data_IF_585628688162
#
_entry.id   IF_585628688162
#
_cell.length_a   1.000
_cell.length_b   1.000
_cell.length_c   1.000
_cell.angle_alpha   90.00
_cell.angle_beta   90.00
_cell.angle_gamma   90.00
#
_symmetry.space_group_name_H-M   'P 1'
#
loop_
_entity.id
_entity.type
_entity.pdbx_description
1 polymer ?
#
# COMPACT_ATOMS: atom_id res chain seq x y z
N UNK A 1 28.23 53.07 -18.69
CA UNK A 1 28.25 51.98 -17.51
C UNK A 1 26.98 51.27 -17.44
N UNK A 2 26.40 50.02 -18.08
CA UNK A 2 25.13 49.40 -17.96
C UNK A 2 25.53 48.49 -17.02
N UNK A 3 24.50 47.98 -16.39
CA UNK A 3 24.56 47.52 -14.95
C UNK A 3 23.32 46.95 -15.46
N UNK A 4 23.56 45.12 -15.93
CA UNK A 4 22.81 44.24 -15.68
C UNK A 4 22.70 43.75 -14.75
N UNK A 5 21.22 43.17 -14.40
CA UNK A 5 20.46 43.24 -12.80
C UNK A 5 20.09 41.57 -13.34
N UNK A 6 21.26 40.68 -12.92
CA UNK A 6 21.39 38.99 -13.07
C UNK A 6 20.27 38.80 -12.13
N UNK A 7 18.52 38.64 -12.37
CA UNK A 7 18.00 37.85 -11.36
C UNK A 7 18.07 36.47 -11.59
N UNK A 8 19.40 36.19 -10.57
CA UNK A 8 18.97 34.34 -10.30
C UNK A 8 17.49 33.82 -9.57
N UNK A 9 16.59 33.48 -10.54
CA UNK A 9 15.25 32.77 -9.75
C UNK A 9 16.38 31.36 -8.97
N UNK A 10 16.63 31.30 -7.81
CA UNK A 10 16.74 30.57 -6.70
C UNK A 10 15.45 29.46 -6.85
N UNK A 11 15.52 29.08 -7.51
CA UNK A 11 13.93 27.95 -7.25
C UNK A 11 14.81 26.50 -6.36
N UNK A 12 14.69 27.14 -5.22
CA UNK A 12 14.60 25.80 -4.07
C UNK A 12 13.97 25.05 -3.66
N UNK A 13 13.37 23.94 -4.67
CA UNK A 13 12.74 22.76 -4.46
C UNK A 13 13.17 22.18 -3.27
N UNK A 14 13.12 22.24 -2.07
CA UNK A 14 12.95 21.42 -1.18
C UNK A 14 11.93 20.66 -1.70
N UNK A 15 12.50 19.36 -2.33
CA UNK A 15 11.84 18.00 -1.67
C UNK A 15 11.72 17.78 -0.23
N UNK A 16 10.99 18.38 0.61
CA UNK A 16 10.80 17.84 1.59
C UNK A 16 9.96 16.43 1.59
N UNK A 17 11.16 15.55 2.01
CA UNK A 17 11.15 14.04 2.23
C UNK A 17 10.44 14.03 3.32
N UNK A 18 9.09 13.79 3.21
CA UNK A 18 8.36 13.68 4.59
C UNK A 18 8.66 12.48 4.89
N UNK A 19 9.71 11.97 5.82
CA UNK A 19 9.65 10.48 6.34
C UNK A 19 8.77 10.59 7.45
N UNK A 20 7.79 9.35 7.48
CA UNK A 20 6.70 9.51 8.12
C UNK A 20 6.82 8.97 9.48
N UNK A 21 6.52 10.07 10.62
CA UNK A 21 6.95 9.96 11.78
C UNK A 21 5.76 8.76 11.99
N UNK A 22 6.16 7.44 12.54
CA UNK A 22 5.49 6.33 12.63
C UNK A 22 4.27 6.45 13.68
N UNK A 23 3.66 5.61 13.69
CA UNK A 23 1.94 5.40 14.86
C UNK A 23 2.46 4.71 15.70
N UNK A 24 1.67 4.84 17.17
CA UNK A 24 1.79 4.05 18.12
C UNK A 24 0.51 2.59 17.98
N UNK A 25 -0.34 3.04 16.81
CA UNK A 25 -1.26 1.90 17.19
C UNK A 25 -1.89 1.84 16.02
N UNK A 26 -2.18 0.63 15.32
CA UNK A 26 -3.51 0.29 13.93
C UNK A 26 -4.27 0.88 13.98
N UNK A 27 -4.91 2.06 13.07
CA UNK A 27 -6.07 2.46 13.10
C UNK A 27 -7.22 1.44 12.75
N UNK A 28 -8.62 1.58 13.52
CA UNK A 28 -9.43 0.67 13.72
C UNK A 28 -10.80 1.33 12.36
N UNK A 29 -10.39 0.73 11.55
CA UNK A 29 -11.00 1.13 10.08
C UNK A 29 -12.12 -0.08 9.92
N UNK A 30 -13.43 0.09 9.13
CA UNK A 30 -14.73 -0.07 9.43
C UNK A 30 -14.18 -1.30 7.74
N UNK A 31 -14.11 -2.94 8.09
CA UNK A 31 -14.05 -4.00 7.27
C UNK A 31 -15.06 -3.59 6.48
N UNK A 32 -15.12 -4.29 4.78
CA UNK A 32 -15.87 -4.20 3.45
C UNK A 32 -17.18 -5.77 4.55
N UNK A 33 -18.26 -5.13 4.46
CA UNK A 33 -18.94 -6.87 4.69
C UNK A 33 -19.19 -7.66 4.20
N UNK A 34 -19.37 -8.90 5.13
CA UNK A 34 -19.45 -10.46 4.07
C UNK A 34 -18.34 -10.32 2.82
N UNK A 35 -16.92 -9.49 3.40
CA UNK A 35 -15.57 -10.16 2.80
C UNK A 35 -15.58 -11.27 2.27
N UNK A 36 -14.75 -11.52 1.44
CA UNK A 36 -14.65 -13.09 0.40
C UNK A 36 -12.78 -12.71 0.44
N UNK A 37 -12.06 -13.39 1.40
CA UNK A 37 -10.95 -13.63 1.69
C UNK A 37 -10.48 -14.59 -0.27
N UNK A 38 -11.21 -15.61 0.33
CA UNK A 38 -11.53 -16.45 -0.63
C UNK A 38 -11.47 -16.28 -1.85
N UNK A 39 -11.88 -15.18 -2.94
CA UNK A 39 -12.64 -14.47 -4.04
C UNK A 39 -11.12 -13.39 -4.18
N UNK A 40 -10.92 -12.81 -2.82
CA UNK A 40 -9.99 -11.78 -3.26
C UNK A 40 -8.39 -12.47 -3.11
N UNK A 41 -7.64 -13.48 -2.58
CA UNK A 41 -6.62 -13.73 -2.81
C UNK A 41 -6.33 -15.04 -3.95
N UNK A 42 -6.22 -14.65 -5.30
CA UNK A 42 -6.78 -15.56 -6.28
C UNK A 42 -6.13 -14.73 -7.69
N UNK A 43 -5.66 -13.76 -7.20
CA UNK A 43 -4.96 -12.60 -8.79
C UNK A 43 -3.62 -11.82 -8.29
N UNK A 44 -3.59 -11.13 -9.09
CA UNK A 44 -2.55 -10.24 -9.19
C UNK A 44 -3.11 -8.64 -9.16
N UNK A 45 -2.92 -7.40 -7.97
CA UNK A 45 -3.10 -6.72 -7.84
C UNK A 45 -2.04 -5.33 -7.61
N UNK A 46 -2.19 -4.12 -8.71
CA UNK A 46 -0.89 -3.06 -8.52
C UNK A 46 -1.99 -2.12 -7.68
N UNK A 47 -0.61 -1.52 -6.93
CA UNK A 47 -1.13 -0.58 -6.17
C UNK A 47 -0.87 0.75 -7.21
N UNK A 48 -1.88 2.04 -7.27
CA UNK A 48 -2.73 2.67 -8.02
C UNK A 48 -2.26 3.84 -7.09
N UNK A 49 -2.67 3.84 -6.14
CA UNK A 49 -2.76 5.35 -5.21
C UNK A 49 -2.54 4.86 -3.42
N UNK A 50 -1.63 5.73 -2.86
CA UNK A 50 -1.06 5.32 -1.28
C UNK A 50 -1.64 6.88 -0.82
N UNK A 51 -1.99 6.59 0.46
CA UNK A 51 -2.13 7.88 1.15
C UNK A 51 -0.68 8.44 1.58
N UNK A 52 0.45 7.53 2.05
CA UNK A 52 1.45 8.01 2.17
C UNK A 52 3.03 7.35 1.14
N UNK A 53 3.69 7.91 1.57
CA UNK A 53 4.88 7.36 0.67
C UNK A 53 5.82 6.71 1.62
N UNK A 54 5.16 5.58 2.37
CA UNK A 54 5.96 4.93 3.37
C UNK A 54 7.33 4.52 2.97
N UNK A 55 7.49 3.71 2.02
CA UNK A 55 9.12 3.27 1.63
C UNK A 55 9.18 3.75 -0.06
N UNK A 56 9.96 3.79 -0.55
CA UNK A 56 10.21 3.64 -1.97
C UNK A 56 9.38 2.40 -3.20
N UNK A 57 8.81 1.67 -2.50
CA UNK A 57 8.43 0.64 -3.08
C UNK A 57 6.88 0.10 -2.67
N UNK A 58 6.21 1.46 -1.86
CA UNK A 58 4.75 1.66 -1.57
C UNK A 58 4.02 1.42 -2.88
N UNK A 59 4.04 1.47 -4.22
CA UNK A 59 3.44 1.56 -5.05
C UNK A 59 3.95 -0.07 -5.83
N UNK A 60 4.00 -1.01 -5.34
CA UNK A 60 4.26 -2.00 -5.22
C UNK A 60 3.08 -3.01 -6.40
N UNK A 61 3.80 -4.29 -6.58
CA UNK A 61 2.66 -5.16 -7.38
C UNK A 61 2.27 -6.44 -6.03
N UNK A 62 1.29 -6.49 -6.10
CA UNK A 62 0.66 -7.64 -4.93
C UNK A 62 0.41 -9.27 -5.94
N UNK A 63 1.24 -10.10 -5.72
CA UNK A 63 0.61 -11.57 -6.49
C UNK A 63 -0.11 -12.42 -5.03
N UNK A 64 -1.49 -12.48 -5.48
CA UNK A 64 -2.21 -13.17 -3.94
C UNK A 64 -2.07 -14.47 -4.74
N UNK A 65 -2.48 -15.49 -3.43
CA UNK A 65 -2.81 -16.56 -3.59
C UNK A 65 -3.41 -17.45 -2.31
N UNK A 66 -4.08 -18.64 -2.44
CA UNK A 66 -4.70 -19.21 -1.31
C UNK A 66 -4.11 -20.87 -1.12
N UNK A 67 -2.56 -21.05 -0.84
CA UNK A 67 -2.25 -21.68 -0.89
C UNK A 67 -2.19 -23.26 -0.21
N UNK A 68 -3.90 -23.27 0.31
CA UNK A 68 -4.61 -24.49 1.11
C UNK A 68 -5.56 -23.27 1.79
N UNK A 69 -6.71 -24.93 2.02
CA UNK A 69 -7.69 -24.30 2.70
C UNK A 69 -7.69 -23.07 4.08
N UNK A 70 -8.25 -22.09 3.79
CA UNK A 70 -8.19 -20.97 5.14
C UNK A 70 -6.72 -20.64 5.00
N UNK A 71 -5.89 -20.57 4.09
CA UNK A 71 -4.42 -20.01 4.00
C UNK A 71 -4.39 -19.13 2.78
N UNK A 72 -4.27 -17.54 3.13
CA UNK A 72 -3.99 -16.38 2.38
C UNK A 72 -2.29 -16.01 2.34
N UNK A 73 -1.77 -15.73 0.93
CA UNK A 73 -0.85 -15.17 0.82
C UNK A 73 -0.98 -14.24 -0.53
N UNK A 74 0.25 -13.64 0.22
CA UNK A 74 1.26 -12.08 -0.69
C UNK A 74 2.24 -12.45 -1.23
N UNK A 75 2.49 -11.94 -2.17
CA UNK A 75 4.22 -12.02 -2.87
C UNK A 75 4.36 -11.00 -3.48
N UNK A 76 5.69 -10.67 -3.24
CA UNK A 76 5.91 -9.19 -3.43
C UNK A 76 7.49 -8.89 -3.75
N UNK A 77 8.40 -8.09 -4.46
CA UNK A 77 9.81 -8.20 -4.61
C UNK A 77 9.82 -6.75 -3.91
N UNK A 78 11.28 -6.72 -2.83
CA UNK A 78 11.30 -5.57 -2.33
C UNK A 78 13.23 -5.37 -2.70
N UNK A 79 13.18 -4.55 -3.76
CA UNK A 79 14.86 -5.04 -3.92
C UNK A 79 15.78 -6.20 -4.42
N UNK A 80 16.54 -7.22 -3.49
CA UNK A 80 16.93 -8.14 -3.94
C UNK A 80 15.74 -9.38 -3.38
N UNK A 81 15.12 -9.09 -2.13
CA UNK A 81 14.24 -9.70 -1.33
C UNK A 81 12.45 -10.14 -1.68
N UNK A 82 13.02 -11.36 -1.90
CA UNK A 82 11.62 -11.40 -2.36
C UNK A 82 10.91 -12.24 -0.84
N UNK A 83 9.69 -11.21 -0.56
CA UNK A 83 8.91 -11.12 0.31
C UNK A 83 7.55 -12.09 0.26
N UNK A 84 7.36 -13.23 0.95
CA UNK A 84 6.53 -14.01 1.23
C UNK A 84 5.29 -13.33 2.42
N UNK A 85 4.15 -13.31 2.63
CA UNK A 85 3.32 -12.74 3.53
C UNK A 85 2.45 -13.67 3.67
N UNK A 86 2.18 -14.47 4.91
CA UNK A 86 1.01 -15.36 4.93
C UNK A 86 -0.17 -15.16 6.65
N UNK A 87 -1.02 -15.51 5.66
CA UNK A 87 -2.56 -15.24 7.01
C UNK A 87 -3.16 -16.29 6.96
N UNK A 88 -3.32 -16.98 7.84
CA UNK A 88 -4.49 -17.98 8.53
C UNK A 88 -5.86 -16.86 8.39
N UNK A 89 -6.90 -18.21 8.00
CA UNK A 89 -8.38 -17.30 8.10
C UNK A 89 -8.58 -17.35 9.48
N UNK A 90 -8.94 -16.24 10.39
CA UNK A 90 -9.24 -15.97 11.57
C UNK A 90 -10.83 -15.52 10.93
N UNK A 91 -11.45 -15.65 12.53
CA UNK A 91 -12.89 -15.71 13.02
C UNK A 91 -13.09 -14.11 12.10
N UNK A 92 -12.47 -13.19 12.15
CA UNK A 92 -12.33 -11.66 12.23
C UNK A 92 -12.60 -11.14 10.74
N UNK A 93 -12.93 -10.11 10.35
CA UNK A 93 -12.96 -9.59 8.74
C UNK A 93 -11.84 -8.87 8.62
N UNK A 94 -10.87 -9.62 9.21
CA UNK A 94 -9.24 -8.69 9.20
C UNK A 94 -8.35 -9.67 8.96
N UNK A 95 -7.14 -9.66 8.19
CA UNK A 95 -6.10 -10.41 8.15
C UNK A 95 -4.64 -9.95 8.61
N UNK A 96 -3.98 -10.70 9.82
CA UNK A 96 -3.19 -10.51 9.89
C UNK A 96 -1.88 -11.47 9.33
N UNK A 97 -1.10 -10.79 8.27
CA UNK A 97 0.15 -11.48 7.42
C UNK A 97 0.89 -11.22 8.54
N UNK A 98 2.03 -12.86 8.60
CA UNK A 98 3.45 -12.84 8.89
C UNK A 98 4.03 -12.90 7.26
N UNK A 99 5.00 -11.84 7.56
CA UNK A 99 5.94 -11.61 6.54
C UNK A 99 7.06 -12.01 6.61
N UNK A 100 7.50 -12.83 5.73
CA UNK A 100 9.05 -13.10 5.90
C UNK A 100 9.59 -12.95 4.92
N UNK A 101 11.11 -12.84 4.32
CA UNK A 101 12.18 -12.71 3.58
C UNK A 101 13.01 -14.24 3.64
N UNK A 102 13.14 -15.36 2.87
CA UNK A 102 13.17 -16.71 3.18
C UNK A 102 12.71 -17.21 4.64
N UNK A 103 13.25 -17.76 5.62
CA UNK A 103 12.92 -18.51 6.59
C UNK A 103 12.60 -17.11 7.82
N UNK A 104 13.45 -15.67 7.40
CA UNK A 104 13.49 -14.75 8.72
C UNK A 104 11.99 -14.25 8.38
N UNK A 105 11.26 -13.99 9.85
CA UNK A 105 10.32 -12.73 9.86
C UNK A 105 10.82 -11.52 10.05
N UNK A 106 10.60 -10.73 8.85
CA UNK A 106 10.89 -9.42 8.85
C UNK A 106 9.68 -8.38 9.55
N UNK A 107 8.60 -8.46 9.08
CA UNK A 107 7.15 -7.74 9.75
C UNK A 107 6.04 -8.41 9.96
N UNK A 108 5.17 -7.86 10.19
CA UNK A 108 3.47 -8.38 10.56
C UNK A 108 2.67 -7.16 9.77
N UNK A 109 1.69 -7.63 9.02
CA UNK A 109 1.06 -6.49 8.58
C UNK A 109 -0.56 -6.89 8.58
N UNK A 110 -1.38 -6.30 9.33
CA UNK A 110 -2.34 -5.96 9.48
C UNK A 110 -3.04 -5.61 7.95
N UNK A 111 -4.06 -6.51 7.90
CA UNK A 111 -5.00 -5.89 6.19
C UNK A 111 -6.24 -5.62 6.85
N UNK A 112 -6.86 -4.79 6.49
CA UNK A 112 -8.35 -5.01 6.49
C UNK A 112 -8.67 -3.87 4.72
N UNK A 113 -9.55 -5.25 4.23
CA UNK A 113 -10.36 -4.67 2.82
C UNK A 113 -11.41 -3.67 3.11
N UNK A 114 -11.48 -2.59 2.66
CA UNK A 114 -12.61 -1.82 3.07
C UNK A 114 -13.75 -1.65 1.67
N UNK A 115 -13.39 -2.17 0.66
CA UNK A 115 -14.16 -2.29 -0.31
C UNK A 115 -13.94 -2.81 -1.06
N UNK A 116 -14.05 -3.61 -2.31
CA UNK A 116 -13.70 -4.35 -3.38
C UNK A 116 -15.05 -5.24 -4.02
N UNK A 117 -14.92 -4.64 -5.44
CA UNK A 117 -15.72 -5.49 -6.65
C UNK A 117 -15.08 -7.10 -6.31
N UNK A 118 -14.02 -7.45 -6.63
CA UNK A 118 -13.14 -8.48 -6.57
C UNK A 118 -12.63 -8.59 -7.96
N UNK A 119 -13.05 -7.79 -8.80
CA UNK A 119 -12.64 -7.68 -10.24
C UNK A 119 -11.39 -6.39 -10.91
N UNK A 120 -11.72 -5.44 -10.16
CA UNK A 120 -11.56 -4.54 -10.77
C UNK A 120 -10.55 -3.63 -9.87
N UNK A 121 -10.41 -3.21 -8.54
CA UNK A 121 -10.27 -2.60 -7.67
C UNK A 121 -10.67 -3.47 -5.86
N UNK A 122 -9.73 -2.70 -5.50
CA UNK A 122 -10.24 -2.96 -3.90
C UNK A 122 -9.44 -1.46 -3.35
N UNK A 123 -10.07 -0.95 -2.32
CA UNK A 123 -9.65 -0.08 -1.33
C UNK A 123 -9.06 -0.79 0.46
N UNK A 124 -7.76 -0.83 0.87
CA UNK A 124 -7.49 -1.80 2.00
C UNK A 124 -7.01 -0.51 2.56
N UNK A 125 -7.06 -0.40 3.72
CA UNK A 125 -6.03 -0.15 4.94
C UNK A 125 -4.86 -1.41 5.22
N UNK A 126 -4.07 -0.87 5.73
CA UNK A 126 -2.57 -2.11 5.78
C UNK A 126 -2.04 -0.78 6.99
N UNK A 127 -1.56 -1.97 8.16
CA UNK A 127 -0.83 -1.66 9.04
C UNK A 127 0.08 -2.51 9.39
N UNK A 128 1.83 -1.64 8.70
CA UNK A 128 2.57 -2.83 9.32
C UNK A 128 3.69 -2.64 10.62
N UNK A 129 3.69 -3.67 11.31
CA UNK A 129 4.29 -3.67 12.67
C UNK A 129 5.74 -4.64 12.40
N UNK A 130 7.04 -3.96 12.40
CA UNK A 130 8.34 -4.13 12.20
C UNK A 130 8.95 -4.98 13.07
N UNK A 131 10.10 -5.91 13.30
CA UNK A 131 10.30 -6.67 14.46
C UNK A 131 11.06 -5.94 15.86
N UNK A 132 11.62 -4.95 15.07
CA UNK A 132 12.04 -4.05 15.95
C UNK A 132 10.46 -2.95 16.74
N UNK A 133 9.10 -3.04 16.66
CA UNK A 133 8.26 -2.06 16.99
C UNK A 133 7.57 -1.24 16.46
N UNK A 134 8.19 -1.00 15.73
CA UNK A 134 8.14 0.24 14.92
C UNK A 134 6.81 0.16 13.70
N UNK A 135 6.14 0.88 13.93
CA UNK A 135 4.55 0.68 13.32
C UNK A 135 4.66 1.77 12.19
N UNK A 136 3.86 1.46 10.93
CA UNK A 136 3.59 3.04 10.08
C UNK A 136 1.89 1.68 9.04
N UNK A 137 1.22 2.98 8.94
CA UNK A 137 -0.13 2.87 8.30
C UNK A 137 -0.35 3.40 7.04
N UNK A 138 -1.35 2.75 6.46
CA UNK A 138 -1.39 3.60 4.81
C UNK A 138 -2.39 2.99 4.25
N UNK A 139 -3.86 3.79 3.57
CA UNK A 139 -4.74 3.52 2.67
C UNK A 139 -3.93 3.44 1.02
N UNK A 140 -4.43 2.42 0.58
CA UNK A 140 -4.32 1.60 -1.04
C UNK A 140 -5.28 1.44 -1.74
N UNK A 141 -5.16 2.10 -2.90
CA UNK A 141 -6.61 1.60 -3.89
C UNK A 141 -5.21 0.68 -4.50
N UNK A 142 -5.79 -0.24 -5.24
CA UNK A 142 -5.54 -1.38 -5.52
C UNK A 142 -6.48 -1.84 -7.37
N UNK A 143 -5.58 -1.78 -7.88
CA UNK A 143 -5.89 -1.87 -9.38
C UNK A 143 -5.65 -3.84 -10.19
N UNK A 144 -7.05 -4.35 -10.50
CA UNK A 144 -6.57 -5.23 -11.51
C UNK A 144 -5.85 -5.29 -12.39
N UNK A 145 -5.87 -4.19 -12.61
CA UNK A 145 -4.85 -3.60 -14.56
C UNK A 145 -3.99 -2.58 -13.98
N UNK A 146 -2.74 -2.81 -14.50
CA UNK A 146 -1.46 -2.35 -14.54
C UNK A 146 -1.54 -1.15 -14.98
N UNK A 147 -0.47 0.12 -15.05
CA UNK A 147 -0.45 1.18 -15.77
C UNK A 147 -1.26 2.25 -15.25
N UNK A 148 -0.94 2.32 -13.66
CA UNK A 148 -1.40 3.39 -12.74
C UNK A 148 -2.86 4.07 -12.93
N UNK A 149 -3.98 3.11 -12.81
CA UNK A 149 -5.19 3.46 -12.74
C UNK A 149 -5.74 4.44 -12.06
N UNK A 150 -6.47 5.27 -12.89
CA UNK A 150 -7.48 6.23 -11.43
C UNK A 150 -8.21 5.75 -10.62
N UNK A 151 -8.60 6.27 -9.44
CA UNK A 151 -9.34 5.79 -8.03
C UNK A 151 -10.71 5.61 -9.07
N UNK A 152 -11.63 4.51 -9.27
CA UNK A 152 -12.49 3.64 -9.31
C UNK A 152 -13.83 4.71 -8.97
N UNK A 153 -14.89 5.44 -9.68
CA UNK A 153 -16.00 6.25 -8.98
C UNK A 153 -16.82 5.90 -7.63
N UNK A 154 -16.98 4.55 -7.79
CA UNK A 154 -17.53 3.47 -6.90
C UNK A 154 -16.70 3.46 -5.67
N UNK A 155 -15.39 4.23 -5.52
CA UNK A 155 -14.94 4.36 -4.18
C UNK A 155 -14.39 6.06 -3.92
N UNK A 156 -15.15 6.87 -4.09
CA UNK A 156 -15.10 8.38 -4.68
C UNK A 156 -15.09 8.82 -3.12
N UNK A 157 -16.42 8.31 -2.24
CA UNK A 157 -17.15 8.75 -0.62
C UNK A 157 -15.82 8.21 0.08
N UNK A 158 -15.13 6.78 0.27
CA UNK A 158 -14.35 6.15 0.85
C UNK A 158 -12.73 6.72 0.89
N UNK A 159 -12.74 7.67 -0.37
CA UNK A 159 -11.24 7.88 -0.64
C UNK A 159 -11.11 9.92 -0.36
N UNK A 160 -12.19 10.48 -0.55
CA UNK A 160 -12.32 11.64 -0.67
C UNK A 160 -11.51 12.35 0.19
N UNK A 161 -11.41 11.90 1.45
CA UNK A 161 -10.95 12.83 2.98
C UNK A 161 -9.41 12.04 2.97
N UNK A 162 -8.87 10.93 2.22
CA UNK A 162 -7.64 10.70 2.38
C UNK A 162 -6.01 11.37 2.12
N UNK A 163 -6.94 12.07 0.95
CA UNK A 163 -5.32 12.97 0.11
C UNK A 163 -5.00 11.60 -0.09
N UNK A 164 -5.20 11.05 -1.41
CA UNK A 164 -4.43 9.64 -1.64
C UNK A 164 -3.53 10.73 -2.88
N UNK A 165 -1.83 9.98 -3.20
CA UNK A 165 -0.89 10.17 -3.71
C UNK A 165 -0.90 8.85 -5.01
N UNK A 166 -0.76 9.65 -5.93
CA UNK A 166 -1.39 8.49 -7.21
C UNK A 166 0.29 8.03 -7.65
N UNK A 167 0.61 6.77 -7.43
CA UNK A 167 1.52 5.83 -7.88
C UNK A 167 2.10 6.76 -8.91
N UNK A 168 2.22 6.65 -9.95
CA UNK A 168 2.24 7.40 -10.89
C UNK A 168 3.42 8.55 -10.75
N UNK A 169 2.98 9.54 -10.15
CA UNK A 169 3.49 10.99 -9.72
C UNK A 169 4.80 10.23 -8.30
N UNK A 170 4.53 9.18 -8.03
CA UNK A 170 5.58 9.07 -7.05
C UNK A 170 6.52 7.98 -7.74
N UNK A 171 6.73 7.23 -8.67
CA UNK A 171 7.34 6.32 -9.61
C UNK A 171 8.22 7.50 -10.27
N UNK A 172 7.70 8.47 -11.01
CA UNK A 172 8.41 9.37 -11.48
C UNK A 172 9.08 9.98 -10.88
N UNK A 173 8.84 10.62 -10.02
CA UNK A 173 9.93 11.20 -8.91
C UNK A 173 11.34 10.33 -8.48
N UNK A 174 11.56 9.02 -9.01
CA UNK A 174 12.41 7.96 -8.39
C UNK A 174 13.32 8.09 -9.87
N UNK A 175 13.33 8.79 -10.86
CA UNK A 175 13.70 8.57 -11.90
C UNK A 175 14.90 10.34 -12.13
#
# INVERSE_FOLDING_TARGET
>A
MKTFIALTFIGILTYAYGATTGISECKTVTPMDRFSATRFFQRTWYVSHVQKKTSNTVCQTFKTSSPSDGVYAIEYTFGDNNVRCEATREKEKKLTFTCKNGDTTIFTALFVIMDTDYENYALFYRCVTMTGGYKDDNYLVLSSTSGDQQIPTSLTSLTSSLNLLWCKDIRASVV
#
